data_IF_848735071538
#
_entry.id   IF_848735071538
#
_cell.length_a   1.000
_cell.length_b   1.000
_cell.length_c   1.000
_cell.angle_alpha   90.00
_cell.angle_beta   90.00
_cell.angle_gamma   90.00
#
_symmetry.space_group_name_H-M   'P 1'
#
loop_
_entity.id
_entity.type
_entity.pdbx_description
1 polymer ?
#
# COMPACT_ATOMS: atom_id res chain seq x y z
N UNK A 1 12.94 7.28 -2.84
CA UNK A 1 12.84 6.86 -4.00
C UNK A 1 14.20 6.94 -5.08
N UNK A 2 14.12 8.68 -5.48
CA UNK A 2 15.15 8.53 -6.39
C UNK A 2 16.78 8.50 -6.14
N UNK A 3 16.89 8.97 -4.66
CA UNK A 3 18.48 8.54 -4.36
C UNK A 3 19.03 7.35 -4.42
N UNK A 4 17.54 6.65 -4.25
CA UNK A 4 17.84 4.95 -4.24
C UNK A 4 18.60 3.97 -5.74
N UNK A 5 17.61 4.68 -6.41
CA UNK A 5 17.40 4.57 -7.91
C UNK A 5 18.63 4.72 -8.75
N UNK A 6 19.01 6.18 -8.52
CA UNK A 6 20.00 7.05 -9.28
C UNK A 6 21.05 7.26 -8.23
N UNK A 7 21.43 5.84 -7.54
CA UNK A 7 22.44 6.24 -6.75
C UNK A 7 23.41 4.81 -7.55
N UNK A 8 23.73 3.92 -6.34
CA UNK A 8 24.98 2.99 -6.30
C UNK A 8 24.22 2.20 -7.42
N UNK A 9 24.44 0.88 -7.84
CA UNK A 9 24.14 -0.54 -8.19
C UNK A 9 23.78 -0.72 -7.32
N UNK A 10 24.28 -1.02 -6.02
CA UNK A 10 23.73 -1.95 -4.84
C UNK A 10 22.35 -1.50 -4.19
N UNK A 11 21.96 -0.18 -4.27
CA UNK A 11 21.26 0.98 -4.26
C UNK A 11 19.52 0.47 -5.06
N UNK A 12 20.52 0.90 -6.06
CA UNK A 12 19.24 0.28 -7.30
C UNK A 12 18.70 -1.11 -7.40
N UNK A 13 19.50 -2.23 -6.91
CA UNK A 13 19.16 -3.45 -6.64
C UNK A 13 18.15 -3.62 -5.90
N UNK A 14 18.15 -3.08 -4.77
CA UNK A 14 17.71 -3.09 -3.66
C UNK A 14 15.90 -2.71 -3.79
N UNK A 15 16.48 -1.10 -4.07
CA UNK A 15 14.72 -1.02 -4.05
C UNK A 15 13.89 -0.90 -5.29
N UNK A 16 14.60 -1.74 -6.76
CA UNK A 16 13.76 -2.56 -7.61
C UNK A 16 13.24 -3.90 -7.38
N UNK A 17 14.21 -4.25 -6.19
CA UNK A 17 13.33 -5.56 -5.24
C UNK A 17 12.49 -5.51 -4.45
N UNK A 18 12.66 -4.49 -3.66
CA UNK A 18 11.63 -3.52 -2.86
C UNK A 18 10.26 -3.54 -3.64
N UNK A 19 10.06 -2.62 -4.74
CA UNK A 19 9.09 -2.22 -5.38
C UNK A 19 8.16 -3.78 -6.00
N UNK A 20 9.31 -4.49 -6.77
CA UNK A 20 9.11 -6.08 -7.30
C UNK A 20 8.13 -6.68 -6.20
N UNK A 21 8.69 -6.44 -5.17
CA UNK A 21 8.11 -7.27 -3.98
C UNK A 21 6.81 -7.17 -3.00
N UNK A 22 6.68 -5.32 -3.33
CA UNK A 22 5.64 -4.77 -2.59
C UNK A 22 4.32 -4.71 -3.40
N UNK A 23 4.72 -4.54 -5.04
CA UNK A 23 3.48 -4.14 -6.20
C UNK A 23 2.16 -4.71 -5.73
N UNK A 24 2.20 -6.16 -5.59
CA UNK A 24 1.34 -6.61 -5.27
C UNK A 24 0.02 -5.78 -4.54
N UNK A 25 0.46 -5.52 -3.31
CA UNK A 25 -0.49 -4.92 -2.61
C UNK A 25 -1.06 -3.77 -3.31
N UNK A 26 -0.56 -2.75 -4.29
CA UNK A 26 -0.43 -1.37 -4.58
C UNK A 26 -1.98 -1.50 -4.93
N UNK A 27 -2.51 -2.41 -5.61
CA UNK A 27 -4.08 -2.51 -5.85
C UNK A 27 -4.77 -2.19 -4.78
N UNK A 28 -4.82 -2.74 -3.77
CA UNK A 28 -5.83 -2.41 -2.61
C UNK A 28 -6.38 -1.10 -2.45
N UNK A 29 -5.20 -0.08 -2.53
CA UNK A 29 -5.45 1.34 -2.19
C UNK A 29 -6.41 2.11 -2.97
N UNK A 30 -6.63 1.55 -4.67
CA UNK A 30 -8.24 2.02 -5.43
C UNK A 30 -8.92 1.33 -5.30
N UNK A 31 -8.76 -0.22 -4.74
CA UNK A 31 -9.90 -0.91 -4.98
C UNK A 31 -11.24 -0.75 -3.99
N UNK A 32 -12.26 -0.12 -4.19
CA UNK A 32 -13.15 0.64 -3.29
C UNK A 32 -14.11 -1.20 -2.81
N UNK A 33 -14.40 -0.79 -1.63
CA UNK A 33 -15.49 -2.30 -0.66
C UNK A 33 -16.73 -1.55 -1.15
N UNK A 34 -17.56 -1.99 -0.68
CA UNK A 34 -18.97 -2.09 -0.64
C UNK A 34 -19.42 -0.60 0.41
N UNK A 35 -18.96 -0.26 1.31
CA UNK A 35 -19.16 0.70 1.79
C UNK A 35 -18.47 1.87 0.72
N UNK A 36 -17.09 2.02 0.69
CA UNK A 36 -16.73 3.12 -0.16
C UNK A 36 -17.37 2.87 -1.37
N UNK A 37 -17.91 2.41 -1.95
CA UNK A 37 -18.92 2.56 -3.15
C UNK A 37 -19.82 3.27 -3.09
N UNK A 38 -20.36 2.91 -1.95
CA UNK A 38 -21.63 4.26 -1.23
C UNK A 38 -21.41 5.17 -0.91
N UNK A 39 -20.58 5.28 0.14
CA UNK A 39 -19.75 6.72 -0.11
C UNK A 39 -19.31 7.63 -0.99
N UNK A 40 -18.83 7.46 -2.11
CA UNK A 40 -18.76 7.38 -3.57
C UNK A 40 -19.75 8.01 -4.16
N UNK A 41 -20.71 7.05 -4.08
CA UNK A 41 -22.04 7.47 -4.45
C UNK A 41 -22.53 8.78 -4.17
N UNK A 42 -22.24 8.94 -2.46
CA UNK A 42 -23.14 10.00 -1.75
C UNK A 42 -22.00 11.32 -1.97
N UNK A 43 -20.81 11.39 -2.27
CA UNK A 43 -20.03 12.08 -2.63
C UNK A 43 -18.90 12.59 -1.45
N UNK A 44 -19.37 11.84 -0.50
CA UNK A 44 -18.34 11.62 0.63
C UNK A 44 -16.98 11.23 0.14
N UNK A 45 -16.50 10.43 0.12
CA UNK A 45 -15.37 10.46 -0.37
C UNK A 45 -14.88 10.62 -2.27
N UNK A 46 -13.67 10.63 -2.14
CA UNK A 46 -13.19 10.73 -4.26
C UNK A 46 -13.70 9.25 -4.03
N UNK A 47 -13.77 9.30 -5.42
CA UNK A 47 -14.12 8.35 -6.54
C UNK A 47 -12.59 7.74 -7.07
N UNK A 48 -12.30 7.02 -6.34
CA UNK A 48 -10.62 5.86 -6.84
C UNK A 48 -10.61 5.83 -8.30
N UNK A 49 -11.41 5.34 -8.90
CA UNK A 49 -11.19 5.54 -10.61
C UNK A 49 -10.62 6.44 -11.30
N UNK A 50 -11.33 7.81 -10.58
CA UNK A 50 -10.76 9.31 -11.03
C UNK A 50 -9.31 8.90 -10.55
N UNK A 51 -8.67 8.61 -9.37
CA UNK A 51 -7.66 9.22 -8.67
C UNK A 51 -6.58 7.95 -9.53
N UNK A 52 -6.74 7.27 -10.41
CA UNK A 52 -5.83 6.87 -10.89
C UNK A 52 -5.04 6.88 -12.20
N UNK A 53 -5.53 8.27 -12.96
CA UNK A 53 -4.96 8.39 -14.13
C UNK A 53 -3.64 9.49 -13.31
N UNK A 54 -3.76 9.91 -11.47
CA UNK A 54 -3.19 10.83 -11.76
C UNK A 54 -2.14 10.33 -10.53
N UNK A 55 -2.30 9.34 -9.99
CA UNK A 55 -1.68 8.49 -9.16
C UNK A 55 -0.79 7.55 -10.31
N UNK A 56 -1.39 7.34 -11.65
CA UNK A 56 0.01 6.54 -12.80
C UNK A 56 0.59 7.80 -13.19
N UNK A 57 0.22 9.05 -13.54
CA UNK A 57 1.08 10.22 -14.14
C UNK A 57 2.42 10.34 -12.78
N UNK A 58 2.10 10.28 -11.41
CA UNK A 58 2.50 10.52 -10.57
C UNK A 58 3.90 9.35 -10.36
N UNK A 59 3.26 8.32 -10.17
CA UNK A 59 4.43 7.31 -10.15
C UNK A 59 5.08 7.27 -11.35
N UNK A 60 4.69 7.21 -12.68
CA UNK A 60 5.88 7.55 -13.52
C UNK A 60 6.66 8.55 -14.11
N UNK A 61 6.53 10.05 -13.43
CA UNK A 61 7.32 10.58 -13.29
C UNK A 61 8.10 10.46 -12.19
N UNK A 62 7.86 10.16 -11.12
CA UNK A 62 8.86 9.49 -9.64
C UNK A 62 9.85 8.78 -10.20
N UNK A 63 9.59 7.10 -11.10
CA UNK A 63 10.00 5.93 -11.48
C UNK A 63 11.08 6.70 -12.13
N UNK A 64 10.82 7.67 -13.18
CA UNK A 64 11.44 8.31 -14.35
C UNK A 64 12.43 9.42 -14.06
N UNK A 65 12.27 10.44 -13.24
CA UNK A 65 13.71 10.74 -12.76
C UNK A 65 14.48 9.47 -11.40
N UNK A 66 14.14 8.41 -10.79
CA UNK A 66 14.25 7.60 -10.39
C UNK A 66 15.70 6.63 -10.95
N UNK A 67 15.11 6.87 -12.29
CA UNK A 67 15.68 5.86 -13.08
C UNK A 67 15.35 4.79 -13.21
N UNK A 68 13.87 4.10 -12.50
CA UNK A 68 13.80 2.98 -12.47
C UNK A 68 12.28 2.67 -13.47
N UNK A 69 12.34 1.18 -13.76
CA UNK A 69 11.09 0.34 -14.61
C UNK A 69 9.88 1.15 -13.92
N UNK A 70 8.78 1.10 -14.28
CA UNK A 70 7.41 1.29 -13.98
C UNK A 70 7.24 -0.05 -13.92
N UNK A 71 6.66 -0.58 -13.10
CA UNK A 71 6.08 -2.05 -12.45
C UNK A 71 4.92 -2.75 -13.59
N UNK A 72 5.00 -3.50 -14.39
CA UNK A 72 3.68 -4.02 -14.97
C UNK A 72 2.14 -4.14 -14.10
N UNK A 73 1.16 -4.05 -14.54
CA UNK A 73 0.02 -4.26 -13.87
C UNK A 73 0.17 -5.65 -13.55
N UNK A 74 -0.15 -5.36 -12.22
CA UNK A 74 -0.05 -6.95 -11.43
C UNK A 74 -1.29 -7.95 -12.21
N UNK A 75 -0.17 -9.49 -11.73
CA UNK A 75 -0.78 -9.91 -12.52
C UNK A 75 -1.78 -10.91 -10.96
N UNK A 76 -1.45 -10.56 -10.07
CA UNK A 76 -1.82 -11.40 -8.77
C UNK A 76 -2.11 -10.02 -7.91
N UNK A 77 -2.89 -9.38 -8.10
CA UNK A 77 -3.20 -8.13 -6.80
C UNK A 77 -3.42 -8.94 -5.84
N UNK A 78 -3.19 -8.52 -4.78
CA UNK A 78 -3.63 -9.14 -3.05
C UNK A 78 -4.77 -8.18 -2.29
N UNK A 79 -5.57 -8.72 -2.17
CA UNK A 79 -7.00 -7.31 -1.49
C UNK A 79 -7.44 -8.04 -0.13
N UNK A 80 -7.99 -7.91 0.64
CA UNK A 80 -8.99 -8.05 1.82
C UNK A 80 -8.91 -7.40 2.97
N UNK A 81 -7.62 -6.56 3.16
CA UNK A 81 -6.95 -6.10 4.50
C UNK A 81 -8.34 -4.98 4.81
N UNK A 82 -9.15 -4.03 3.90
CA UNK A 82 -10.23 -3.40 4.19
C UNK A 82 -11.34 -4.52 4.60
N UNK A 83 -11.65 -5.50 4.32
CA UNK A 83 -12.23 -6.43 5.30
C UNK A 83 -11.86 -7.48 6.18
N UNK A 84 -11.02 -7.11 7.08
CA UNK A 84 -10.05 -7.99 8.45
C UNK A 84 -9.54 -9.39 7.51
N UNK A 85 -9.39 -9.66 6.22
CA UNK A 85 -8.41 -10.77 5.76
C UNK A 85 -7.06 -10.02 5.24
N UNK A 86 -6.31 -10.09 6.58
CA UNK A 86 -4.90 -9.55 6.83
C UNK A 86 -3.94 -10.75 6.45
N UNK A 87 -2.65 -10.46 5.95
CA UNK A 87 -1.59 -11.57 5.81
C UNK A 87 -1.08 -11.98 7.11
N UNK A 88 -0.26 -12.62 7.34
CA UNK A 88 0.16 -13.54 8.48
C UNK A 88 0.96 -12.50 9.58
N UNK A 89 1.52 -11.47 8.64
CA UNK A 89 2.27 -10.44 9.79
C UNK A 89 1.25 -9.80 10.82
N UNK A 90 0.04 -9.31 10.38
CA UNK A 90 -0.52 -8.73 11.21
C UNK A 90 -1.14 -8.88 12.58
N UNK A 91 -0.98 -10.71 12.87
CA UNK A 91 -1.12 -10.97 14.24
C UNK A 91 -0.21 -10.75 14.91
N UNK A 92 1.38 -11.07 14.85
CA UNK A 92 2.54 -10.61 15.34
C UNK A 92 2.44 -9.21 15.53
N UNK A 93 2.11 -8.52 15.18
CA UNK A 93 2.09 -6.74 15.02
C UNK A 93 1.02 -6.73 16.22
N UNK A 94 -0.24 -7.19 16.34
CA UNK A 94 -0.89 -7.00 16.87
C UNK A 94 -0.92 -8.04 18.62
N UNK A 95 -0.06 -8.75 18.58
CA UNK A 95 0.26 -9.29 19.62
C UNK A 95 1.21 -8.33 20.69
N UNK A 96 2.14 -7.79 20.67
CA UNK A 96 2.95 -7.34 20.57
C UNK A 96 2.51 -5.35 21.16
N UNK A 97 1.79 -4.81 20.07
CA UNK A 97 1.00 -3.62 20.42
C UNK A 97 0.33 -3.64 21.17
N UNK A 98 -0.93 -5.14 21.48
CA UNK A 98 -1.87 -5.16 22.65
C UNK A 98 -1.42 -5.61 23.67
N UNK A 99 -0.14 -6.37 23.86
CA UNK A 99 -0.19 -6.90 25.08
C UNK A 99 -0.59 -6.16 26.51
N UNK A 100 0.41 -5.09 26.73
CA UNK A 100 -0.66 -4.51 27.90
C UNK A 100 -1.89 -4.27 27.85
N UNK A 101 -2.46 -3.89 27.31
CA UNK A 101 -3.91 -3.64 27.40
C UNK A 101 -4.47 -4.79 27.54
N UNK A 102 -4.05 -6.17 27.06
CA UNK A 102 -4.74 -7.30 26.97
C UNK A 102 -4.27 -7.75 28.33
N UNK A 103 -3.33 -7.68 29.03
CA UNK A 103 -3.14 -8.06 30.48
C UNK A 103 -3.84 -7.13 31.41
N UNK A 104 -3.76 -6.28 31.25
CA UNK A 104 -4.09 -5.36 32.31
C UNK A 104 -5.74 -4.00 31.73
N UNK A 105 -6.66 -4.79 31.20
CA UNK A 105 -7.86 -4.13 30.61
C UNK A 105 -8.46 -3.45 31.46
N UNK A 106 -8.63 -1.71 30.94
CA UNK A 106 -9.50 -0.98 31.47
C UNK A 106 -8.48 -0.11 32.60
N UNK A 107 -7.24 -0.02 33.11
CA UNK A 107 -6.52 0.95 33.42
C UNK A 107 -6.71 2.02 32.89
N UNK A 108 -6.10 3.57 33.41
CA UNK A 108 -5.73 4.53 32.53
C UNK A 108 -4.33 4.52 32.70
N UNK A 109 -3.79 4.94 31.82
CA UNK A 109 -2.00 5.33 31.73
C UNK A 109 -2.31 6.59 31.18
#
# INVERSE_FOLDING_TARGET
VIRLGDGTAESRQRVEKAIASLWRYAAELTTPTATEKALQAAGIIPDYAALQPAMAAHLAHVLGEATLPTPPASTFALAGGKQGRHSEHLGYILTELQYVQRAYPGLTW
#
